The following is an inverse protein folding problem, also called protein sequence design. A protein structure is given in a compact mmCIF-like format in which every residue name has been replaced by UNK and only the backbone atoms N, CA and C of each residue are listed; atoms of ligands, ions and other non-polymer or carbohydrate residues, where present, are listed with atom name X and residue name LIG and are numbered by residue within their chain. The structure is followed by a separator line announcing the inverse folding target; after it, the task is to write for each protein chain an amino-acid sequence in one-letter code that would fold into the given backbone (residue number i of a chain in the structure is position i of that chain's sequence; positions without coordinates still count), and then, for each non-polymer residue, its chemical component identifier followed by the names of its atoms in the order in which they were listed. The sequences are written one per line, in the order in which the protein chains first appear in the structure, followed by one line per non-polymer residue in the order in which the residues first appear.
data_IF_599111889571
#
_entry.id   IF_599111889571
#
_cell.length_a   1.000
_cell.length_b   1.000
_cell.length_c   1.000
_cell.angle_alpha   90.00
_cell.angle_beta   90.00
_cell.angle_gamma   90.00
#
_symmetry.space_group_name_H-M   'P 1'
#
loop_
_entity.id
_entity.type
_entity.pdbx_description
1 polymer ?
#
# COMPACT_ATOMS: atom_id res chain seq x y z
N UNK A 1 -39.04 -12.35 -22.78
CA UNK A 1 -38.11 -12.31 -22.49
C UNK A 1 -37.51 -11.48 -21.56
N UNK A 2 -37.27 -11.98 -20.16
CA UNK A 2 -37.35 -11.30 -18.43
C UNK A 2 -35.49 -11.03 -19.17
N UNK A 3 -35.54 -9.29 -18.83
CA UNK A 3 -33.92 -8.85 -18.59
C UNK A 3 -33.72 -9.28 -17.09
N UNK A 4 -33.24 -9.69 -16.49
CA UNK A 4 -32.94 -10.29 -15.57
C UNK A 4 -31.68 -9.03 -15.51
N UNK A 5 -31.85 -8.01 -14.70
CA UNK A 5 -31.20 -6.51 -14.42
C UNK A 5 -30.06 -7.11 -13.15
N UNK A 6 -29.23 -7.13 -13.22
CA UNK A 6 -28.36 -7.80 -12.44
C UNK A 6 -27.82 -5.73 -11.90
N UNK A 7 -28.90 -5.27 -11.08
CA UNK A 7 -28.01 -4.24 -10.18
C UNK A 7 -27.29 -4.98 -9.36
N UNK A 8 -25.99 -4.14 -10.09
CA UNK A 8 -24.83 -4.54 -8.81
C UNK A 8 -25.11 -4.00 -7.86
N UNK A 9 -25.20 -4.66 -6.51
CA UNK A 9 -25.10 -4.11 -5.04
C UNK A 9 -24.12 -2.96 -5.23
N UNK A 10 -24.09 -1.67 -5.02
CA UNK A 10 -23.06 -1.07 -5.03
C UNK A 10 -22.53 -1.49 -3.44
N UNK A 11 -21.30 -1.68 -3.70
CA UNK A 11 -20.52 -2.43 -2.08
C UNK A 11 -20.26 -1.58 -1.66
N UNK A 12 -20.85 -1.07 -0.61
CA UNK A 12 -20.45 -0.39 0.48
C UNK A 12 -19.28 0.01 1.39
N UNK A 13 -18.48 -1.53 1.20
CA UNK A 13 -17.25 -1.14 1.45
C UNK A 13 -16.18 -0.22 0.94
N UNK A 14 -15.45 0.16 1.32
CA UNK A 14 -14.37 1.50 0.84
C UNK A 14 -14.01 0.21 -0.17
N UNK A 15 -13.01 1.37 -1.30
CA UNK A 15 -12.41 0.02 -1.92
C UNK A 15 -11.04 0.79 -1.92
N UNK A 16 -9.99 0.08 -1.48
CA UNK A 16 -8.85 0.66 -1.66
C UNK A 16 -7.89 1.15 -2.90
N UNK A 17 -6.94 1.95 -2.48
CA UNK A 17 -6.82 3.32 -3.33
C UNK A 17 -5.68 2.53 -4.45
N UNK A 18 -5.99 2.82 -5.81
CA UNK A 18 -5.30 1.97 -6.57
C UNK A 18 -3.75 1.83 -6.97
N UNK A 19 -3.59 3.06 -6.47
CA UNK A 19 -2.01 3.10 -5.89
C UNK A 19 -0.98 2.38 -4.91
N UNK A 20 -2.25 1.40 -3.94
CA UNK A 20 -1.66 0.52 -3.16
C UNK A 20 -1.50 -0.76 -3.49
N UNK A 21 -1.98 -0.81 -5.15
CA UNK A 21 -1.89 -2.47 -5.67
C UNK A 21 -0.50 -2.35 -6.16
N UNK A 22 0.49 -1.45 -6.43
CA UNK A 22 1.40 -1.71 -6.61
C UNK A 22 2.78 -2.08 -5.82
N UNK A 23 3.76 -3.20 -6.00
CA UNK A 23 4.77 -3.41 -5.45
C UNK A 23 5.50 -2.51 -4.56
N UNK A 24 5.17 -2.83 -2.96
CA UNK A 24 5.79 -2.08 -1.98
C UNK A 24 7.37 -1.46 -2.69
N UNK A 25 8.11 -0.09 -2.30
CA UNK A 25 9.16 -0.73 -2.17
C UNK A 25 10.23 -1.11 -1.32
N UNK A 26 11.51 -1.24 -1.26
CA UNK A 26 12.17 -1.96 -0.47
C UNK A 26 13.65 -0.63 -0.21
N UNK A 27 13.80 -1.28 1.15
CA UNK A 27 14.87 -0.68 1.84
C UNK A 27 16.02 -1.94 1.25
N UNK A 28 17.32 -1.63 1.31
CA UNK A 28 18.53 -2.60 1.10
C UNK A 28 18.54 -3.44 2.15
N UNK A 29 19.63 -4.90 2.02
CA UNK A 29 19.70 -5.15 3.47
C UNK A 29 21.29 -4.42 3.51
N UNK A 30 20.87 -5.10 5.42
CA UNK A 30 22.38 -4.42 5.87
C UNK A 30 23.71 -4.90 5.33
N UNK A 31 24.78 -4.33 5.02
CA UNK A 31 25.90 -4.20 4.94
C UNK A 31 26.97 -4.40 5.29
N UNK A 32 28.83 -4.38 4.95
CA UNK A 32 29.39 -4.67 6.12
C UNK A 32 29.89 -2.85 6.51
N UNK A 33 29.51 -2.11 5.69
CA UNK A 33 30.58 -0.59 5.58
C UNK A 33 29.13 0.15 6.09
N UNK A 34 29.17 1.27 7.20
CA UNK A 34 28.28 1.72 7.46
C UNK A 34 27.94 3.13 6.79
N UNK A 35 28.93 3.50 5.99
CA UNK A 35 28.90 4.74 5.58
C UNK A 35 28.28 4.63 3.97
N UNK A 36 28.50 3.60 3.88
CA UNK A 36 27.79 2.72 2.70
C UNK A 36 26.38 2.50 2.50
N UNK A 37 25.75 1.80 3.76
CA UNK A 37 24.63 1.63 4.36
C UNK A 37 23.76 2.61 4.57
N UNK A 38 24.43 3.93 5.23
CA UNK A 38 23.85 5.05 5.98
C UNK A 38 23.71 5.90 4.34
N UNK A 39 24.18 5.94 3.14
CA UNK A 39 24.23 6.49 2.08
C UNK A 39 23.07 5.92 0.92
N UNK A 40 22.74 4.83 1.41
CA UNK A 40 21.78 3.87 0.43
C UNK A 40 20.53 4.09 1.29
N UNK A 41 20.51 4.13 2.75
CA UNK A 41 18.81 4.57 3.32
C UNK A 41 18.91 6.08 3.13
N UNK A 42 19.75 6.90 3.14
CA UNK A 42 19.56 8.32 2.54
C UNK A 42 18.53 8.36 1.18
N UNK A 43 19.57 7.70 0.27
CA UNK A 43 18.69 7.55 -1.53
C UNK A 43 17.66 7.04 -0.96
N UNK A 44 16.77 6.32 -0.15
CA UNK A 44 15.90 4.93 -0.12
C UNK A 44 15.02 6.04 0.38
N UNK A 45 15.10 7.13 1.54
CA UNK A 45 14.31 7.63 2.44
C UNK A 45 13.04 7.86 1.78
N UNK A 46 12.87 8.19 0.72
CA UNK A 46 11.47 9.06 -0.08
C UNK A 46 10.46 7.92 0.07
N UNK A 47 10.99 6.74 -0.73
CA UNK A 47 10.58 5.56 -1.00
C UNK A 47 9.95 4.94 0.58
N UNK A 48 10.85 4.58 1.05
CA UNK A 48 10.38 4.29 2.68
C UNK A 48 9.25 5.29 3.42
N UNK A 49 9.42 6.30 3.46
CA UNK A 49 8.29 7.50 3.95
C UNK A 49 7.27 7.21 3.37
N UNK A 50 6.72 6.79 1.82
CA UNK A 50 5.74 6.49 0.88
C UNK A 50 5.14 5.04 1.37
N UNK A 51 6.23 4.00 1.80
CA UNK A 51 5.60 2.68 2.34
C UNK A 51 5.10 2.70 3.93
N UNK A 52 5.29 3.77 4.38
CA UNK A 52 4.97 3.82 5.91
C UNK A 52 3.75 4.46 5.76
N UNK A 53 3.14 5.19 4.68
CA UNK A 53 2.04 5.74 4.71
C UNK A 53 1.05 4.96 3.69
N UNK A 54 1.45 3.87 3.10
CA UNK A 54 0.25 2.81 2.38
C UNK A 54 0.46 1.95 3.21
N UNK A 55 1.31 1.67 4.16
CA UNK A 55 0.84 0.79 5.34
C UNK A 55 -0.39 1.66 6.60
N UNK A 56 -0.47 2.96 6.55
CA UNK A 56 -1.34 3.22 6.83
C UNK A 56 -2.66 3.58 6.40
N UNK A 57 -2.52 3.55 5.16
CA UNK A 57 -3.88 3.41 4.17
C UNK A 57 -4.98 2.06 4.24
N UNK A 58 -3.53 0.78 4.01
CA UNK A 58 -4.07 -0.31 4.21
C UNK A 58 -4.92 -0.93 5.80
N UNK A 59 -3.98 -0.07 6.64
CA UNK A 59 -4.92 -0.51 8.21
C UNK A 59 -6.23 0.02 8.21
N UNK A 60 -6.11 1.06 8.02
CA UNK A 60 -7.57 2.49 7.73
C UNK A 60 -8.58 1.45 7.27
N UNK A 61 -8.27 0.60 5.48
CA UNK A 61 -8.77 -0.13 4.68
C UNK A 61 -9.45 -1.37 5.79
N UNK A 62 -8.12 -1.93 6.37
CA UNK A 62 -8.68 -3.13 7.20
C UNK A 62 -9.57 -2.75 8.52
N UNK A 63 -9.44 -2.12 9.10
CA UNK A 63 -10.36 -1.49 9.97
C UNK A 63 -11.85 -1.29 9.60
N UNK A 64 -11.81 -0.70 8.31
CA UNK A 64 -13.31 -0.39 7.82
C UNK A 64 -13.90 -1.91 7.20
N UNK A 65 -13.59 -2.59 6.53
CA UNK A 65 -14.02 -3.82 5.84
C UNK A 65 -14.07 -4.99 7.25
N UNK A 66 -13.39 -4.84 8.29
CA UNK A 66 -13.41 -5.73 9.70
C UNK A 66 -14.55 -5.21 10.29
N UNK A 67 -15.42 -4.84 10.12
CA UNK A 67 -16.42 -4.42 11.03
C UNK A 67 -18.23 -4.69 10.03
#
# INVERSE_FOLDING_TARGET
MMLCSCASELSTLPTPSPDLMSPPCKASDAGKDSDEDLQADIETVQCLRQLRLDKYRWQAYYRAVSQ
#
